data_IF_500519831249
#
_entry.id   IF_500519831249
#
_cell.length_a   1.000
_cell.length_b   1.000
_cell.length_c   1.000
_cell.angle_alpha   90.00
_cell.angle_beta   90.00
_cell.angle_gamma   90.00
#
_symmetry.space_group_name_H-M   'P 1'
#
loop_
_entity.id
_entity.type
_entity.pdbx_description
1 polymer ?
#
# COMPACT_ATOMS: atom_id res chain seq x y z
N UNK A 1 -16.93 3.01 -62.74
CA UNK A 1 -17.15 1.91 -61.49
C UNK A 1 -16.21 2.43 -60.59
N UNK A 2 -16.69 2.62 -59.14
CA UNK A 2 -15.40 3.14 -58.39
C UNK A 2 -14.59 2.14 -57.69
N UNK A 3 -12.92 2.17 -57.52
CA UNK A 3 -12.17 1.19 -56.73
C UNK A 3 -12.76 1.83 -55.57
N UNK A 4 -12.95 1.33 -54.81
CA UNK A 4 -13.72 1.27 -53.22
C UNK A 4 -11.65 1.09 -52.49
N UNK A 5 -10.99 2.23 -52.03
CA UNK A 5 -9.95 1.71 -51.26
C UNK A 5 -10.41 1.59 -50.05
N UNK A 6 -10.82 0.22 -49.71
CA UNK A 6 -10.91 0.07 -47.84
C UNK A 6 -9.22 0.16 -47.19
N UNK A 7 -9.25 1.25 -46.97
CA UNK A 7 -7.88 1.86 -45.80
C UNK A 7 -8.54 1.03 -44.89
N UNK A 8 -8.03 0.18 -44.42
CA UNK A 8 -7.63 -0.46 -43.16
C UNK A 8 -6.83 -0.44 -42.45
N UNK A 9 -7.01 1.12 -42.16
CA UNK A 9 -6.47 1.96 -40.75
C UNK A 9 -6.57 0.75 -39.39
N UNK A 10 -5.30 -0.51 -39.58
CA UNK A 10 -5.02 -1.19 -38.70
C UNK A 10 -4.63 -0.46 -37.53
N UNK A 11 -5.51 -0.07 -36.84
CA UNK A 11 -5.11 0.78 -35.61
C UNK A 11 -3.87 -0.27 -34.79
N UNK A 12 -2.90 -0.64 -34.58
CA UNK A 12 -2.08 -1.86 -34.37
C UNK A 12 -2.24 -1.99 -32.85
N UNK A 13 -3.42 -2.81 -32.67
CA UNK A 13 -3.84 -3.14 -31.37
C UNK A 13 -2.69 -3.43 -30.18
N UNK A 14 -2.03 -4.24 -31.14
CA UNK A 14 -0.64 -4.54 -30.54
C UNK A 14 0.34 -3.98 -29.84
N UNK A 15 0.55 -2.68 -30.01
CA UNK A 15 1.42 -1.53 -29.58
C UNK A 15 1.00 -1.12 -28.62
N UNK A 16 -0.34 -0.87 -28.66
CA UNK A 16 -1.12 0.00 -27.31
C UNK A 16 -1.42 -0.90 -26.28
N UNK A 17 -1.62 -2.69 -25.66
CA UNK A 17 -1.80 -3.15 -24.48
C UNK A 17 -0.80 -2.57 -23.94
N UNK A 18 0.59 -3.09 -24.17
CA UNK A 18 1.49 -2.79 -23.29
C UNK A 18 1.72 -1.76 -22.47
N UNK A 19 1.51 -0.09 -23.19
CA UNK A 19 1.41 0.73 -23.12
C UNK A 19 0.38 1.06 -21.68
N UNK A 20 -1.02 0.62 -22.09
CA UNK A 20 -2.07 0.37 -21.31
C UNK A 20 -1.86 -0.72 -19.49
N UNK A 21 -0.89 -1.79 -20.02
CA UNK A 21 -0.86 -2.22 -18.61
C UNK A 21 0.57 -1.63 -17.81
N UNK A 22 1.50 -1.05 -18.01
CA UNK A 22 2.17 -0.35 -17.76
C UNK A 22 1.62 1.04 -17.17
N UNK A 23 1.15 1.61 -17.96
CA UNK A 23 0.20 2.41 -16.74
C UNK A 23 -0.83 2.61 -15.68
N UNK A 24 -1.13 1.34 -15.92
CA UNK A 24 -1.85 0.85 -14.74
C UNK A 24 -1.05 0.28 -13.36
N UNK A 25 -0.06 -0.91 -13.91
CA UNK A 25 1.03 -0.95 -12.56
C UNK A 25 1.51 0.45 -11.96
N UNK A 26 1.91 1.40 -12.83
CA UNK A 26 2.53 2.52 -12.91
C UNK A 26 1.38 3.20 -11.48
N UNK A 27 0.23 3.18 -11.65
CA UNK A 27 -0.96 3.52 -11.09
C UNK A 27 -1.27 2.98 -9.50
N UNK A 28 -1.20 1.48 -9.79
CA UNK A 28 -0.91 1.04 -8.65
C UNK A 28 -0.04 1.33 -7.67
N UNK A 29 1.19 0.99 -8.29
CA UNK A 29 2.81 1.46 -7.13
C UNK A 29 2.62 2.82 -6.43
N UNK A 30 2.17 3.78 -7.27
CA UNK A 30 1.83 5.41 -6.88
C UNK A 30 0.64 4.96 -5.72
N UNK A 31 -0.38 4.58 -5.76
CA UNK A 31 -1.28 4.66 -4.66
C UNK A 31 -0.39 3.91 -3.48
N UNK A 32 0.12 2.97 -3.74
CA UNK A 32 0.62 2.05 -2.49
C UNK A 32 1.84 2.85 -2.32
N UNK A 33 2.57 3.60 -2.98
CA UNK A 33 3.66 4.56 -2.35
C UNK A 33 3.11 5.69 -1.47
N UNK A 34 2.22 6.14 -1.98
CA UNK A 34 0.52 7.00 -1.29
C UNK A 34 0.20 6.92 0.12
N UNK A 35 0.01 5.20 0.05
CA UNK A 35 -0.59 4.18 1.45
C UNK A 35 0.95 4.36 2.62
N UNK A 36 1.64 3.94 1.71
CA UNK A 36 2.92 3.64 2.51
C UNK A 36 3.45 4.54 3.26
N UNK A 37 3.73 6.13 2.56
CA UNK A 37 3.82 7.77 2.90
C UNK A 37 3.14 8.12 4.62
N UNK A 38 1.52 7.47 3.97
CA UNK A 38 0.52 7.79 4.83
C UNK A 38 1.12 6.81 6.18
N UNK A 39 1.38 5.75 5.78
CA UNK A 39 1.35 4.59 7.41
C UNK A 39 2.96 5.30 8.34
N UNK A 40 3.76 5.77 6.95
CA UNK A 40 4.72 6.58 8.06
C UNK A 40 4.80 7.42 8.69
N UNK A 41 4.16 8.76 7.98
CA UNK A 41 3.43 9.62 9.04
C UNK A 41 3.07 9.32 10.04
N UNK A 42 2.09 8.53 9.82
CA UNK A 42 0.98 8.62 10.97
C UNK A 42 1.89 7.59 12.07
N UNK A 43 2.77 6.83 11.83
CA UNK A 43 3.96 5.87 12.67
C UNK A 43 4.65 6.81 13.45
N UNK A 44 5.09 8.03 12.62
CA UNK A 44 6.04 8.78 13.11
C UNK A 44 5.41 9.94 13.86
N UNK A 45 3.94 10.45 13.68
CA UNK A 45 3.47 11.41 14.33
C UNK A 45 3.14 10.23 16.04
N UNK A 46 2.40 9.16 15.66
CA UNK A 46 2.51 8.75 17.28
C UNK A 46 3.93 8.25 17.97
N UNK A 47 4.67 8.09 17.41
CA UNK A 47 6.21 7.86 17.93
C UNK A 47 6.75 9.11 18.92
N UNK A 48 5.92 10.34 17.76
CA UNK A 48 7.34 11.57 18.62
C UNK A 48 5.88 12.24 19.95
N UNK A 49 4.98 12.07 19.61
CA UNK A 49 3.81 12.53 20.62
C UNK A 49 3.62 11.99 21.57
N UNK A 50 4.03 12.22 22.78
CA UNK A 50 3.91 11.50 23.95
C UNK A 50 2.33 11.48 24.68
N UNK A 51 1.62 13.03 24.02
CA UNK A 51 -0.03 12.58 24.43
C UNK A 51 -0.49 11.54 23.63
N UNK A 52 -0.34 11.58 22.12
CA UNK A 52 -0.87 10.19 21.94
C UNK A 52 -0.67 9.09 21.97
N UNK A 53 0.67 8.92 22.30
CA UNK A 53 1.16 7.73 22.73
C UNK A 53 0.85 6.98 24.12
N UNK A 54 0.37 8.07 25.07
CA UNK A 54 -0.19 7.92 26.63
C UNK A 54 -1.64 7.40 26.34
N UNK A 55 -2.49 7.80 25.26
CA UNK A 55 -3.82 6.84 25.11
C UNK A 55 -3.69 5.56 24.14
N UNK A 56 -2.64 5.49 23.59
CA UNK A 56 -2.35 3.73 22.99
C UNK A 56 -1.62 2.72 24.19
N UNK A 57 -0.76 3.09 25.19
CA UNK A 57 -0.52 2.80 26.43
C UNK A 57 0.18 3.76 27.31
N UNK A 58 -0.10 2.79 28.61
CA UNK A 58 -0.14 2.92 30.40
C UNK A 58 1.11 2.93 29.99
N UNK A 59 2.11 3.95 30.77
CA UNK A 59 3.25 4.13 30.77
C UNK A 59 3.26 3.47 32.60
N UNK A 60 2.25 3.56 33.13
CA UNK A 60 2.67 3.29 34.47
C UNK A 60 2.65 1.85 34.94
N UNK A 61 1.80 1.02 34.04
CA UNK A 61 1.69 -0.39 33.92
C UNK A 61 2.46 -1.19 33.01
N UNK A 62 2.89 -0.69 32.24
CA UNK A 62 3.34 -0.80 30.45
C UNK A 62 2.34 -1.70 30.14
N UNK A 63 0.78 -1.57 30.29
CA UNK A 63 0.23 -2.38 29.71
C UNK A 63 -0.49 -1.69 28.14
N UNK A 64 -1.02 -2.38 27.26
CA UNK A 64 -1.94 -1.67 26.23
C UNK A 64 -3.24 -0.84 26.98
N UNK A 65 -3.65 0.30 26.73
CA UNK A 65 -5.26 0.64 27.08
C UNK A 65 -5.87 -0.11 26.28
N UNK A 66 -7.01 -0.37 26.25
CA UNK A 66 -8.39 -0.57 25.54
C UNK A 66 -8.05 -0.08 23.85
N UNK A 67 -7.69 1.22 23.71
CA UNK A 67 -7.27 1.84 22.37
C UNK A 67 -6.28 1.19 21.85
N UNK A 68 -5.63 1.12 22.87
CA UNK A 68 -4.06 0.29 21.94
C UNK A 68 -4.14 -0.90 21.54
N UNK A 69 -5.14 -1.63 21.99
CA UNK A 69 -5.66 -3.16 21.74
C UNK A 69 -6.63 -2.80 20.28
N UNK A 70 -7.32 -1.93 20.22
CA UNK A 70 -8.07 -1.46 18.73
C UNK A 70 -7.09 -0.96 18.06
N UNK A 71 -7.02 -0.11 18.24
CA UNK A 71 -5.19 -0.02 16.96
C UNK A 71 -5.04 -0.52 16.31
N UNK A 72 -4.07 -1.82 17.12
CA UNK A 72 -3.64 -2.47 16.99
C UNK A 72 -4.36 -3.82 16.08
N UNK A 73 -5.61 -4.17 16.34
CA UNK A 73 -6.85 -5.28 15.67
C UNK A 73 -7.26 -4.34 14.62
N UNK A 74 -7.85 -3.37 14.66
CA UNK A 74 -8.28 -1.98 13.44
C UNK A 74 -7.81 -2.31 12.08
N UNK A 75 -6.86 -2.32 11.55
CA UNK A 75 -6.35 -2.56 10.08
C UNK A 75 -6.97 -3.95 9.86
N UNK A 76 -6.72 -4.64 10.58
CA UNK A 76 -7.08 -6.34 10.32
C UNK A 76 -8.89 -6.50 10.09
N UNK A 77 -9.77 -5.86 10.54
CA UNK A 77 -10.78 -5.80 11.11
C UNK A 77 -11.15 -4.92 9.76
N UNK A 78 -10.64 -3.50 9.65
CA UNK A 78 -11.01 -3.19 8.10
C UNK A 78 -10.87 -4.37 6.64
N UNK A 79 -9.80 -4.93 6.90
CA UNK A 79 -9.37 -5.42 5.77
C UNK A 79 -10.17 -6.28 5.16
N UNK A 80 -10.78 -7.33 6.40
CA UNK A 80 -12.08 -7.71 6.43
C UNK A 80 -13.27 -7.26 5.95
N UNK A 81 -12.97 -6.23 6.49
CA UNK A 81 -14.73 -5.18 5.65
C UNK A 81 -14.57 -5.52 4.54
N UNK A 82 -13.53 -4.10 4.35
CA UNK A 82 -13.20 -4.79 2.68
C UNK A 82 -13.31 -5.28 2.22
N UNK A 83 -12.13 -6.69 2.43
CA UNK A 83 -12.53 -7.83 1.40
C UNK A 83 -13.98 -8.28 1.32
N UNK A 84 -14.86 -8.27 2.24
CA UNK A 84 -16.84 -8.57 2.29
C UNK A 84 -17.19 -7.54 1.69
N UNK A 85 -17.15 -6.23 1.88
CA UNK A 85 -18.13 -5.03 1.59
C UNK A 85 -17.57 -4.60 0.11
N UNK A 86 -16.74 -5.14 -0.71
CA UNK A 86 -15.93 -4.91 -2.11
C UNK A 86 -17.08 -4.76 -2.91
N UNK A 87 -18.00 -5.67 -3.00
CA UNK A 87 -19.19 -5.76 -4.25
C UNK A 87 -19.70 -4.57 -3.81
N UNK A 88 -20.06 -4.25 -2.82
CA UNK A 88 -21.44 -3.26 -1.95
C UNK A 88 -20.78 -1.51 -2.33
N UNK A 89 -19.39 -1.27 -1.68
CA UNK A 89 -19.18 -0.34 -1.76
C UNK A 89 -18.99 0.56 -3.17
N UNK A 90 -19.09 2.15 -3.28
CA UNK A 90 -18.56 3.13 -4.54
C UNK A 90 -17.23 3.38 -4.25
N UNK A 91 -16.51 3.49 -5.44
CA UNK A 91 -15.55 4.46 -5.59
C UNK A 91 -14.62 4.94 -4.28
N UNK A 92 -15.04 6.15 -4.60
CA UNK A 92 -15.21 7.17 -3.10
C UNK A 92 -15.34 6.38 -1.90
N UNK A 93 -16.44 5.64 -1.51
CA UNK A 93 -15.94 4.75 -0.13
C UNK A 93 -14.98 3.56 0.01
N UNK A 94 -14.46 3.23 -0.76
CA UNK A 94 -13.18 2.43 -1.07
C UNK A 94 -12.13 3.48 -0.89
N UNK A 95 -11.87 4.50 -1.35
CA UNK A 95 -10.49 4.98 -1.12
C UNK A 95 -10.54 5.67 -0.01
N UNK A 96 -11.84 6.16 0.84
CA UNK A 96 -12.22 6.81 2.12
C UNK A 96 -11.58 5.39 2.82
N UNK A 97 -11.82 4.41 2.80
CA UNK A 97 -11.66 3.28 3.97
C UNK A 97 -10.37 2.64 3.61
N UNK A 98 -9.79 2.52 1.83
CA UNK A 98 -7.99 2.50 2.39
C UNK A 98 -7.15 3.46 2.58
N UNK A 99 -7.82 4.90 2.39
CA UNK A 99 -7.06 5.68 3.69
C UNK A 99 -7.19 5.95 4.72
N UNK A 100 -8.35 5.34 5.71
CA UNK A 100 -8.47 4.97 6.77
C UNK A 100 -7.88 3.67 6.82
N UNK A 101 -7.46 2.88 6.24
CA UNK A 101 -6.38 1.74 6.34
C UNK A 101 -5.14 2.14 6.50
N UNK A 102 -4.34 3.08 5.81
CA UNK A 102 -2.88 3.13 5.56
C UNK A 102 -2.74 4.18 6.73
N UNK A 103 -3.40 4.93 7.46
CA UNK A 103 -3.66 5.37 8.40
C UNK A 103 -3.51 4.58 9.74
N UNK A 104 -4.35 3.61 9.78
CA UNK A 104 -4.88 2.64 11.11
C UNK A 104 -3.38 1.74 10.83
N UNK A 105 -3.16 1.67 9.85
CA UNK A 105 -1.83 0.59 9.76
C UNK A 105 -0.74 1.19 10.33
N UNK A 106 -0.31 2.60 10.21
CA UNK A 106 0.45 3.48 10.19
C UNK A 106 0.90 3.31 12.16
N UNK A 107 -0.50 3.89 12.54
CA UNK A 107 -1.05 3.42 14.04
C UNK A 107 -0.24 2.27 14.67
N UNK A 108 -0.74 1.12 13.98
CA UNK A 108 -0.68 -0.19 14.75
C UNK A 108 0.94 -0.30 14.78
N UNK A 109 1.91 -0.11 13.68
CA UNK A 109 2.88 0.04 13.49
C UNK A 109 4.00 0.35 14.15
N UNK A 110 3.21 1.86 14.74
CA UNK A 110 4.37 2.87 15.77
C UNK A 110 4.89 1.76 16.74
N UNK A 111 3.98 0.80 17.23
CA UNK A 111 4.61 -0.09 18.39
C UNK A 111 5.87 -0.37 18.33
N UNK A 112 6.45 -0.89 16.37
CA UNK A 112 7.52 -1.43 16.08
C UNK A 112 8.78 -0.52 16.80
N UNK A 113 8.34 0.89 16.13
CA UNK A 113 9.27 1.98 16.27
C UNK A 113 9.87 2.20 18.16
N UNK A 114 9.03 1.57 18.88
CA UNK A 114 9.15 2.40 20.86
C UNK A 114 10.52 0.71 20.82
N UNK A 115 10.10 -0.13 20.30
CA UNK A 115 10.86 -1.60 20.48
C UNK A 115 12.37 -1.39 20.09
N UNK A 116 12.10 -1.40 18.83
CA UNK A 116 13.31 -1.33 17.73
C UNK A 116 14.34 -0.20 17.56
N UNK A 117 15.49 -0.45 17.49
CA UNK A 117 16.35 1.19 17.20
C UNK A 117 16.04 1.55 15.70
N UNK A 118 16.51 2.35 15.70
CA UNK A 118 15.69 3.36 14.03
C UNK A 118 16.95 2.83 12.99
N UNK A 119 18.28 2.19 13.46
CA UNK A 119 19.40 1.85 12.74
C UNK A 119 18.78 0.16 12.00
N UNK A 120 17.94 -0.45 13.35
CA UNK A 120 17.36 -1.62 13.16
C UNK A 120 15.90 -1.50 11.74
N UNK A 121 15.29 -0.17 11.79
CA UNK A 121 14.39 -0.36 11.05
C UNK A 121 14.63 -0.18 10.00
N UNK A 122 16.02 0.77 9.47
CA UNK A 122 16.44 1.08 8.57
C UNK A 122 17.33 0.08 7.64
N UNK A 123 17.88 -0.34 8.63
CA UNK A 123 18.39 -2.05 7.84
C UNK A 123 17.46 -2.72 7.17
N UNK A 124 16.32 -3.33 8.43
CA UNK A 124 14.90 -4.00 7.44
C UNK A 124 14.66 -3.44 6.39
N UNK A 125 14.12 -2.21 6.71
CA UNK A 125 13.43 -1.38 5.50
C UNK A 125 14.09 -1.37 4.08
N UNK A 126 15.51 -1.05 4.24
CA UNK A 126 16.52 -1.19 3.20
C UNK A 126 16.51 -2.41 3.07
N UNK A 127 17.10 -3.43 3.40
CA UNK A 127 16.71 -4.62 2.62
C UNK A 127 15.64 -5.05 1.62
N UNK A 128 14.73 -4.93 2.74
CA UNK A 128 13.37 -5.52 2.26
C UNK A 128 12.83 -4.47 0.33
N UNK A 129 13.53 -3.48 0.55
CA UNK A 129 13.26 -2.14 -0.56
C UNK A 129 14.51 -2.83 -1.76
N UNK A 130 15.82 -3.11 -1.24
CA UNK A 130 17.03 -3.24 -2.25
C UNK A 130 16.59 -4.93 -2.70
N UNK A 131 15.65 -6.08 -2.11
CA UNK A 131 15.13 -7.06 -2.70
C UNK A 131 14.00 -6.76 -3.73
N UNK A 132 12.74 -6.32 -3.34
CA UNK A 132 11.59 -5.90 -4.22
C UNK A 132 12.21 -5.08 -5.68
N UNK A 133 13.20 -4.35 -5.17
CA UNK A 133 13.73 -3.44 -6.10
C UNK A 133 14.67 -3.90 -7.27
N UNK A 134 15.48 -5.16 -6.53
CA UNK A 134 16.03 -5.98 -7.75
C UNK A 134 14.75 -7.16 -7.79
N UNK A 135 14.24 -7.68 -7.94
CA UNK A 135 12.88 -8.37 -8.41
C UNK A 135 12.26 -7.77 -9.34
N UNK A 136 11.79 -6.44 -8.88
CA UNK A 136 10.73 -5.55 -9.79
C UNK A 136 11.82 -5.12 -11.62
N UNK A 137 13.23 -5.40 -11.40
CA UNK A 137 14.15 -5.12 -12.54
C UNK A 137 14.19 -6.42 -12.97
N UNK A 138 14.44 -7.15 -11.99
CA UNK A 138 14.67 -8.75 -13.43
C UNK A 138 13.27 -9.51 -13.70
N UNK A 139 11.85 -8.65 -13.15
CA UNK A 139 10.47 -9.34 -13.50
C UNK A 139 10.07 -8.41 -15.19
N UNK A 140 11.03 -7.03 -15.20
CA UNK A 140 11.11 -5.93 -16.22
C UNK A 140 11.80 -6.48 -16.96
N UNK A 141 12.82 -6.88 -17.08
CA UNK A 141 14.19 -7.89 -18.03
C UNK A 141 13.73 -8.87 -18.27
N UNK A 142 13.35 -9.66 -17.63
CA UNK A 142 13.01 -11.30 -17.72
C UNK A 142 12.21 -11.59 -19.01
N UNK A 143 11.40 -12.24 -19.86
CA UNK A 143 10.51 -12.64 -20.74
C UNK A 143 10.01 -14.16 -20.59
N UNK A 144 9.92 -14.46 -18.95
CA UNK A 144 9.65 -15.82 -19.03
C UNK A 144 7.84 -15.76 -18.72
N UNK A 145 7.64 -16.35 -19.11
CA UNK A 145 5.73 -16.27 -18.88
C UNK A 145 5.63 -16.82 -17.66
N UNK A 146 5.00 -16.45 -16.67
CA UNK A 146 4.93 -17.12 -15.17
C UNK A 146 3.13 -17.45 -15.33
N UNK A 147 2.35 -17.08 -16.41
CA UNK A 147 1.02 -17.47 -16.37
C UNK A 147 -0.12 -19.07 -16.64
N UNK A 148 1.25 -19.81 -16.08
CA UNK A 148 0.96 -21.68 -16.17
C UNK A 148 0.66 -21.70 -14.96
#
# INVERSE_FOLDING_TARGET
MEQQNYNYQTNSVFVQENSVSKKFFANVFLWMFVALALSTLSAFYISNTESALRSLIDFETGRRTALGYVAMFAPLGLVLVMGAGFSRLSYGALLGVFVLFSVLLGVSLSFILLIYTGTSIITCFAAAAGIFGIMAVMGYTTNIDLSK
#
